data_IF_528181230037
#
_entry.id   IF_528181230037
#
_cell.length_a   1.000
_cell.length_b   1.000
_cell.length_c   1.000
_cell.angle_alpha   90.00
_cell.angle_beta   90.00
_cell.angle_gamma   90.00
#
_symmetry.space_group_name_H-M   'P 1'
#
loop_
_entity.id
_entity.type
_entity.pdbx_description
1 polymer ?
#
# COMPACT_ATOMS: atom_id res chain seq x y z
N UNK A 1 -0.55 21.75 23.35
CA UNK A 1 -1.26 22.05 21.78
C UNK A 1 -0.44 22.81 20.67
N UNK A 2 -0.10 22.52 19.70
CA UNK A 2 -0.28 23.93 18.64
C UNK A 2 -1.53 24.11 17.79
N UNK A 3 -2.01 25.52 18.24
CA UNK A 3 -3.23 25.37 17.81
C UNK A 3 -2.98 25.96 16.27
N UNK A 4 -4.32 26.21 15.31
CA UNK A 4 -4.15 26.22 13.84
C UNK A 4 -3.84 27.77 13.65
N UNK A 5 -2.89 28.05 12.58
CA UNK A 5 -2.21 29.39 12.50
C UNK A 5 -2.66 30.24 12.15
N UNK A 6 -4.35 30.28 11.99
CA UNK A 6 -5.05 31.34 11.84
C UNK A 6 -6.06 32.06 12.99
N UNK A 7 -5.38 31.52 14.48
CA UNK A 7 -5.54 31.74 15.81
C UNK A 7 -4.11 32.50 16.04
N UNK A 8 -4.50 34.84 15.74
CA UNK A 8 -3.52 34.90 16.04
C UNK A 8 -3.47 35.07 17.92
N UNK A 9 -2.18 35.58 18.47
CA UNK A 9 -1.40 36.00 19.65
C UNK A 9 -2.73 36.17 20.39
N UNK A 10 -3.52 37.28 20.56
CA UNK A 10 -4.14 38.09 20.97
C UNK A 10 -5.90 36.89 21.84
N UNK A 11 -6.31 36.39 20.38
CA UNK A 11 -7.25 35.06 20.66
C UNK A 11 -6.03 33.68 21.18
N UNK A 12 -4.82 33.56 21.14
CA UNK A 12 -4.55 32.72 22.02
C UNK A 12 -4.43 32.47 23.67
N UNK A 13 -4.39 33.67 23.88
CA UNK A 13 -4.00 34.63 25.40
C UNK A 13 -5.16 34.47 25.96
N UNK A 14 -6.49 35.11 25.29
CA UNK A 14 -8.20 34.94 25.37
C UNK A 14 -8.54 33.40 26.26
N UNK A 15 -8.36 32.42 25.05
CA UNK A 15 -8.48 30.79 25.28
C UNK A 15 -7.73 30.30 26.52
N UNK A 16 -6.30 31.05 26.77
CA UNK A 16 -5.81 30.41 27.37
C UNK A 16 -6.07 31.08 28.88
N UNK A 17 -6.75 31.92 29.15
CA UNK A 17 -7.67 32.91 29.94
C UNK A 17 -8.66 31.81 30.12
N UNK A 18 -9.70 32.19 29.00
CA UNK A 18 -10.77 31.22 29.85
C UNK A 18 -10.28 29.86 30.24
N UNK A 19 -9.42 29.08 29.90
CA UNK A 19 -9.38 27.78 30.19
C UNK A 19 -9.00 27.75 32.02
N UNK A 20 -8.08 28.75 32.48
CA UNK A 20 -7.57 29.48 33.49
C UNK A 20 -8.56 29.49 34.44
N UNK A 21 -9.80 30.33 33.99
CA UNK A 21 -11.16 30.36 34.53
C UNK A 21 -12.10 29.74 35.24
N UNK A 22 -11.92 28.64 33.99
CA UNK A 22 -12.52 26.91 34.00
C UNK A 22 -11.75 26.10 34.84
N UNK A 23 -10.38 26.23 35.41
CA UNK A 23 -9.58 25.77 36.41
C UNK A 23 -9.20 24.09 35.36
N UNK A 24 -9.70 24.70 34.07
CA UNK A 24 -9.35 23.35 32.86
C UNK A 24 -7.40 23.34 32.78
N UNK A 25 -6.78 22.47 32.90
CA UNK A 25 -5.34 22.55 32.38
C UNK A 25 -5.25 22.68 30.89
N UNK A 26 -4.60 23.78 30.67
CA UNK A 26 -3.78 23.53 29.00
C UNK A 26 -3.85 22.48 27.97
N UNK A 27 -2.74 21.67 28.95
CA UNK A 27 -2.42 20.61 28.45
C UNK A 27 -2.68 19.29 29.29
N UNK A 28 -4.05 18.90 29.33
CA UNK A 28 -4.24 17.69 30.29
C UNK A 28 -3.60 16.77 30.17
N UNK A 29 -2.95 15.82 31.05
CA UNK A 29 -2.74 14.32 30.95
C UNK A 29 -3.59 13.61 30.10
N UNK A 30 -3.20 12.87 29.10
CA UNK A 30 -4.32 12.32 28.13
C UNK A 30 -4.22 11.05 29.13
N UNK A 31 -5.83 10.80 29.60
CA UNK A 31 -6.27 9.75 30.15
C UNK A 31 -5.93 8.42 29.67
N UNK A 32 -5.97 7.75 30.63
CA UNK A 32 -5.83 6.13 31.12
C UNK A 32 -7.06 5.91 29.31
N UNK A 33 -8.17 6.29 28.94
CA UNK A 33 -9.17 5.63 28.31
C UNK A 33 -8.47 5.92 26.97
N UNK A 34 -8.10 7.15 26.81
CA UNK A 34 -8.03 7.96 24.74
C UNK A 34 -6.69 6.86 24.58
N UNK A 35 -5.51 7.00 25.39
CA UNK A 35 -4.38 6.11 25.71
C UNK A 35 -4.70 4.50 25.27
N UNK A 36 -5.39 4.09 25.94
CA UNK A 36 -6.03 2.68 25.74
C UNK A 36 -6.85 2.00 24.21
N UNK A 37 -7.53 3.45 23.69
CA UNK A 37 -8.13 3.33 22.82
C UNK A 37 -7.61 3.50 21.30
N UNK A 38 -6.27 4.53 21.62
CA UNK A 38 -5.01 5.16 20.70
C UNK A 38 -4.61 3.60 20.43
N UNK A 39 -4.11 3.06 21.34
CA UNK A 39 -3.32 1.72 21.17
C UNK A 39 -4.13 0.29 20.78
N UNK A 40 -5.41 0.44 20.96
CA UNK A 40 -6.15 -0.49 20.15
C UNK A 40 -6.08 -0.20 18.68
N UNK A 41 -6.33 0.95 18.29
CA UNK A 41 -6.34 1.48 16.79
C UNK A 41 -4.92 1.01 16.66
N UNK A 42 -4.23 1.22 17.41
CA UNK A 42 -2.28 1.22 16.44
C UNK A 42 -2.51 -0.55 16.13
N UNK A 43 -3.03 -1.26 17.28
CA UNK A 43 -2.68 -2.76 17.20
C UNK A 43 -3.47 -2.99 15.82
N UNK A 44 -4.85 -2.40 15.76
CA UNK A 44 -5.28 -3.01 14.22
C UNK A 44 -4.58 -2.70 12.84
N UNK A 45 -4.31 -1.30 13.18
CA UNK A 45 -3.53 -0.64 11.61
C UNK A 45 -1.98 -1.74 11.45
N UNK A 46 -2.00 -2.31 12.59
CA UNK A 46 -0.26 -3.52 12.58
C UNK A 46 -0.70 -4.63 11.85
N UNK A 47 -2.16 -5.17 12.57
CA UNK A 47 -2.58 -5.85 11.81
C UNK A 47 -2.96 -6.02 10.77
N UNK A 48 -3.48 -4.94 10.13
CA UNK A 48 -3.90 -4.51 8.85
C UNK A 48 -2.84 -4.46 7.82
N UNK A 49 -1.78 -3.86 8.21
CA UNK A 49 -0.79 -3.80 7.49
C UNK A 49 0.02 -5.59 6.89
N UNK A 50 0.29 -6.41 8.19
CA UNK A 50 0.57 -7.78 8.09
C UNK A 50 -0.84 -8.19 7.15
N UNK A 51 -1.90 -8.29 7.40
CA UNK A 51 -3.05 -8.99 6.28
C UNK A 51 -2.63 -8.61 4.83
N UNK A 52 -2.26 -7.33 4.34
CA UNK A 52 -1.76 -6.72 3.29
C UNK A 52 -0.99 -7.54 2.74
N UNK A 53 0.47 -7.29 3.47
CA UNK A 53 1.27 -7.89 3.34
C UNK A 53 0.81 -9.12 2.83
N UNK A 54 0.70 -9.86 3.48
CA UNK A 54 0.28 -11.75 3.05
C UNK A 54 -0.30 -11.86 1.90
N UNK A 55 -1.68 -10.96 1.66
CA UNK A 55 -2.25 -11.10 0.39
C UNK A 55 -1.84 -11.04 -0.83
N UNK A 56 -0.04 -9.76 -0.40
CA UNK A 56 0.21 -9.85 -1.83
C UNK A 56 1.16 -10.77 -2.29
N UNK A 57 2.11 -11.33 -0.95
CA UNK A 57 2.35 -12.76 -1.08
C UNK A 57 1.54 -13.75 -1.53
N UNK A 58 0.91 -13.96 -1.53
CA UNK A 58 -0.21 -14.73 -1.47
C UNK A 58 -0.63 -14.60 -3.32
N UNK A 59 -1.05 -13.44 -3.50
CA UNK A 59 -1.31 -13.10 -5.12
C UNK A 59 -0.14 -13.15 -6.56
N UNK A 60 1.23 -12.81 -5.65
CA UNK A 60 2.56 -13.66 -6.11
C UNK A 60 2.61 -14.96 -6.24
N UNK A 61 2.44 -15.91 -5.39
CA UNK A 61 2.67 -16.89 -5.19
C UNK A 61 1.62 -17.86 -6.86
N UNK A 62 0.13 -17.01 -5.86
CA UNK A 62 -1.02 -17.96 -6.88
C UNK A 62 -0.81 -17.16 -8.63
N UNK A 63 -0.24 -16.48 -9.09
CA UNK A 63 0.32 -16.02 -10.62
C UNK A 63 1.39 -16.84 -10.82
N UNK A 64 2.72 -17.30 -9.36
CA UNK A 64 3.79 -17.88 -9.99
C UNK A 64 3.44 -19.42 -10.45
N UNK A 65 1.72 -19.40 -9.91
CA UNK A 65 1.63 -21.28 -9.94
C UNK A 65 0.43 -21.37 -11.02
N UNK A 66 -0.29 -20.30 -11.54
CA UNK A 66 -1.13 -20.32 -12.77
C UNK A 66 0.33 -20.65 -14.46
N UNK A 67 1.51 -19.66 -13.63
CA UNK A 67 2.25 -19.83 -15.30
C UNK A 67 2.93 -21.10 -15.00
N UNK A 68 3.05 -21.68 -14.09
CA UNK A 68 3.39 -23.35 -14.03
C UNK A 68 2.63 -24.30 -14.69
N UNK A 69 1.51 -24.22 -14.06
CA UNK A 69 0.38 -25.05 -14.70
C UNK A 69 0.38 -24.53 -15.98
N UNK A 70 0.42 -23.57 -16.61
CA UNK A 70 0.06 -23.00 -17.98
C UNK A 70 1.54 -23.38 -19.18
N UNK A 71 2.60 -23.59 -18.39
CA UNK A 71 3.46 -24.07 -18.79
C UNK A 71 3.78 -26.17 -18.91
N UNK A 72 3.15 -26.18 -18.36
CA UNK A 72 3.04 -27.91 -18.29
C UNK A 72 1.70 -28.24 -18.95
N UNK A 73 0.52 -27.55 -18.96
CA UNK A 73 -0.85 -28.10 -20.08
C UNK A 73 -1.03 -27.16 -20.89
N UNK A 74 -0.07 -26.82 -21.52
CA UNK A 74 -0.10 -26.37 -22.87
C UNK A 74 -1.25 -26.07 -23.61
N UNK A 75 -2.38 -24.88 -23.28
CA UNK A 75 -3.64 -24.63 -24.27
C UNK A 75 -5.17 -24.57 -22.89
N UNK A 76 -4.54 -24.93 -21.73
CA UNK A 76 -5.55 -24.65 -20.40
C UNK A 76 -4.68 -23.61 -19.44
N UNK A 77 -5.52 -22.72 -18.88
CA UNK A 77 -5.16 -21.65 -17.87
C UNK A 77 -6.04 -21.92 -16.67
N UNK A 78 -5.16 -21.67 -15.27
CA UNK A 78 -5.83 -22.12 -14.31
C UNK A 78 -6.72 -20.56 -14.37
N UNK A 79 -8.18 -21.02 -14.34
CA UNK A 79 -9.09 -19.95 -13.90
C UNK A 79 -8.81 -19.20 -12.45
N UNK A 80 -8.44 -18.34 -12.36
CA UNK A 80 -8.77 -17.70 -10.59
C UNK A 80 -10.00 -16.59 -10.80
N UNK A 81 -10.78 -16.89 -9.62
CA UNK A 81 -11.57 -16.23 -9.20
C UNK A 81 -11.25 -14.48 -9.03
N UNK A 82 -11.92 -13.62 -9.80
CA UNK A 82 -11.84 -12.08 -9.51
C UNK A 82 -11.69 -11.69 -8.07
N UNK A 83 -13.04 -12.52 -7.07
CA UNK A 83 -12.99 -11.97 -5.67
C UNK A 83 -11.94 -12.44 -4.87
N UNK A 84 -10.69 -12.81 -5.36
CA UNK A 84 -9.77 -13.47 -4.51
C UNK A 84 -8.56 -12.22 -4.42
N UNK A 85 -8.65 -11.23 -5.71
CA UNK A 85 -7.59 -10.57 -5.70
C UNK A 85 -7.97 -8.96 -5.19
N UNK A 86 -9.22 -9.19 -4.27
CA UNK A 86 -9.35 -7.48 -3.52
C UNK A 86 -9.67 -6.65 -4.56
N UNK A 87 -9.44 -5.11 -4.05
CA UNK A 87 -8.70 -3.91 -4.76
C UNK A 87 -7.87 -3.95 -5.25
N UNK A 88 -7.28 -5.17 -5.20
CA UNK A 88 -5.44 -5.02 -5.79
C UNK A 88 -5.35 -4.60 -7.14
N UNK A 89 -4.73 -3.65 -7.40
CA UNK A 89 -4.65 -3.56 -9.38
C UNK A 89 -3.70 -4.29 -9.86
N UNK A 90 -3.23 -5.57 -8.98
CA UNK A 90 -1.91 -6.17 -9.81
C UNK A 90 -2.69 -7.38 -10.44
N UNK A 91 -3.83 -7.34 -10.49
CA UNK A 91 -4.54 -8.53 -11.38
C UNK A 91 -5.78 -8.04 -12.27
N UNK A 92 -5.40 -6.87 -13.44
CA UNK A 92 -5.94 -6.34 -14.65
C UNK A 92 -5.00 -6.90 -15.57
N UNK A 93 -5.32 -8.54 -15.79
CA UNK A 93 -4.75 -9.07 -17.36
C UNK A 93 -6.05 -10.08 -18.01
N UNK A 94 -7.29 -9.37 -18.63
CA UNK A 94 -7.65 -9.75 -19.37
C UNK A 94 -7.48 -11.03 -19.83
N UNK A 95 -8.49 -12.27 -19.28
CA UNK A 95 -8.78 -13.84 -20.58
C UNK A 95 -9.26 -13.29 -21.64
N UNK A 96 -8.69 -12.73 -22.81
CA UNK A 96 -8.79 -12.53 -23.71
C UNK A 96 -8.88 -13.66 -24.77
N UNK A 97 -8.83 -14.66 -25.12
CA UNK A 97 -8.95 -15.39 -26.61
C UNK A 97 -9.36 -14.85 -27.16
N UNK A 98 -8.16 -14.49 -28.13
CA UNK A 98 -8.33 -14.13 -29.85
C UNK A 98 -7.24 -13.70 -30.53
N UNK A 99 -6.42 -15.16 -31.09
CA UNK A 99 -6.31 -15.29 -32.64
C UNK A 99 -5.28 -14.08 -33.00
N UNK A 100 -3.90 -14.65 -32.91
CA UNK A 100 -2.84 -14.11 -33.98
C UNK A 100 -2.75 -13.29 -34.83
N UNK A 101 -1.25 -12.59 -34.27
CA UNK A 101 -0.25 -12.21 -35.22
C UNK A 101 0.93 -11.48 -34.62
N UNK A 102 2.03 -11.97 -35.01
CA UNK A 102 2.98 -11.16 -35.25
C UNK A 102 4.38 -11.17 -33.65
N UNK A 103 4.84 -12.02 -33.97
CA UNK A 103 6.65 -12.06 -33.12
C UNK A 103 6.94 -10.54 -32.72
N UNK A 104 7.44 -9.94 -31.84
CA UNK A 104 8.80 -9.10 -31.91
C UNK A 104 9.77 -9.73 -31.22
N UNK A 105 10.89 -10.34 -32.08
CA UNK A 105 12.31 -10.70 -31.65
C UNK A 105 12.60 -9.42 -31.47
N UNK A 106 12.97 -9.88 -29.41
CA UNK A 106 14.11 -8.68 -28.93
C UNK A 106 15.11 -8.97 -29.70
N UNK A 107 15.68 -7.89 -30.44
CA UNK A 107 17.08 -8.19 -30.76
C UNK A 107 18.17 -7.73 -29.83
N UNK A 108 19.02 -8.35 -28.74
CA UNK A 108 20.01 -8.23 -28.27
C UNK A 108 21.45 -8.35 -28.31
N UNK A 109 21.47 -7.35 -29.41
CA UNK A 109 23.05 -8.03 -29.99
C UNK A 109 23.88 -6.53 -29.44
N UNK A 110 24.33 -6.27 -28.56
CA UNK A 110 25.22 -5.02 -27.98
C UNK A 110 25.73 -5.50 -26.91
N UNK A 111 26.97 -6.46 -27.78
CA UNK A 111 28.45 -6.51 -27.09
C UNK A 111 29.14 -5.71 -27.21
N UNK A 112 30.07 -5.26 -25.80
CA UNK A 112 31.03 -3.88 -25.78
C UNK A 112 32.08 -4.64 -25.84
N UNK A 113 32.63 -3.58 -27.51
CA UNK A 113 33.98 -3.62 -27.45
C UNK A 113 34.56 -2.23 -26.94
N UNK A 114 35.74 -2.57 -26.33
CA UNK A 114 36.18 -1.45 -25.86
C UNK A 114 37.46 -1.60 -26.80
N UNK A 115 38.21 -0.85 -27.42
CA UNK A 115 39.42 -0.85 -27.96
C UNK A 115 39.92 1.01 -28.31
N UNK A 116 41.29 0.59 -27.27
CA UNK A 116 41.84 2.24 -27.47
C UNK A 116 42.66 2.46 -28.93
N UNK A 117 43.34 3.35 -28.98
CA UNK A 117 44.39 3.99 -29.76
C UNK A 117 43.92 4.26 -31.26
N UNK A 118 43.96 5.59 -31.88
CA UNK A 118 44.90 6.61 -31.89
C UNK A 118 44.58 8.20 -31.69
#
# INVERSE_FOLDING_TARGET
>A
MKLPANIGQKRMKAIEQMLQDLNIELNPVPTEEICNRFNELRSDMVLLYELKTALATYEFELQTLRHQYEAFNQGKALVIPSAIFGDSQICSLETSKQKGNSSEIIDVVGTPDTSSSM
#
